data_IF_722275379396
#
_entry.id   IF_722275379396
#
_cell.length_a   1.000
_cell.length_b   1.000
_cell.length_c   1.000
_cell.angle_alpha   90.00
_cell.angle_beta   90.00
_cell.angle_gamma   90.00
#
_symmetry.space_group_name_H-M   'P 1'
#
loop_
_entity.id
_entity.type
_entity.pdbx_description
1 polymer ?
#
# COMPACT_ATOMS: atom_id res chain seq x y z
N UNK A 1 -14.93 13.48 3.80
CA UNK A 1 -14.97 11.84 3.49
C UNK A 1 -16.05 12.25 2.39
N UNK A 2 -17.06 12.86 2.78
CA UNK A 2 -18.48 13.33 1.29
C UNK A 2 -17.57 13.54 0.49
N UNK A 3 -17.55 15.42 0.51
CA UNK A 3 -16.37 15.88 -0.96
C UNK A 3 -15.22 15.21 -1.26
N UNK A 4 -14.85 13.77 -0.35
CA UNK A 4 -13.66 13.13 -1.22
C UNK A 4 -14.17 11.77 -1.84
N UNK A 5 -15.38 11.47 -1.94
CA UNK A 5 -16.06 10.32 -2.74
C UNK A 5 -17.09 11.54 -3.77
N UNK A 6 -17.81 12.51 -3.79
CA UNK A 6 -18.30 12.93 -4.47
C UNK A 6 -17.17 13.79 -5.69
N UNK A 7 -16.75 14.62 -5.01
CA UNK A 7 -15.67 15.41 -6.15
C UNK A 7 -14.30 14.99 -6.07
N UNK A 8 -13.50 13.90 -5.36
CA UNK A 8 -12.87 12.87 -5.53
C UNK A 8 -12.71 11.75 -6.27
N UNK A 9 -10.95 10.99 -6.58
CA UNK A 9 -11.14 10.03 -7.27
C UNK A 9 -10.95 8.79 -6.49
N UNK A 10 -11.45 8.88 -5.43
CA UNK A 10 -10.97 7.95 -4.43
C UNK A 10 -11.88 7.13 -4.26
N UNK A 11 -11.73 5.77 -4.30
CA UNK A 11 -12.37 4.57 -4.55
C UNK A 11 -13.21 3.71 -3.37
N UNK A 12 -11.83 3.89 -2.41
CA UNK A 12 -11.53 2.96 -0.98
C UNK A 12 -11.45 3.94 0.21
N UNK A 13 -12.29 3.99 1.04
CA UNK A 13 -11.84 4.85 2.27
C UNK A 13 -10.86 3.84 3.37
N UNK A 14 -9.74 4.01 3.72
CA UNK A 14 -9.39 3.22 4.63
C UNK A 14 -9.39 4.02 6.07
N UNK A 15 -10.27 3.45 6.39
CA UNK A 15 -10.62 3.98 8.01
C UNK A 15 -10.41 2.95 9.15
N UNK A 16 -9.22 2.91 10.11
CA UNK A 16 -8.90 1.92 10.97
C UNK A 16 -9.80 1.94 12.24
N UNK A 17 -10.54 3.27 11.99
CA UNK A 17 -11.41 3.07 14.01
C UNK A 17 -12.76 4.03 13.10
N UNK A 18 -13.89 4.11 13.47
CA UNK A 18 -15.08 4.33 13.33
C UNK A 18 -15.89 3.76 11.89
N UNK A 19 -15.95 2.70 11.97
CA UNK A 19 -16.45 2.03 10.13
C UNK A 19 -18.49 2.12 10.60
N UNK A 20 -18.50 2.15 11.77
CA UNK A 20 -19.88 2.43 11.96
C UNK A 20 -20.59 3.44 11.27
N UNK A 21 -20.00 4.88 11.91
CA UNK A 21 -20.01 6.32 11.76
C UNK A 21 -20.31 6.28 10.24
N UNK A 22 -19.14 6.28 9.79
CA UNK A 22 -18.92 5.85 8.29
C UNK A 22 -20.03 5.33 7.27
N UNK A 23 -20.73 3.71 8.30
CA UNK A 23 -21.61 2.95 6.85
C UNK A 23 -22.92 3.89 6.79
N UNK A 24 -23.02 4.66 8.19
CA UNK A 24 -24.31 5.40 8.66
C UNK A 24 -24.27 6.54 7.78
N UNK A 25 -23.12 7.48 8.13
CA UNK A 25 -23.25 8.41 7.05
C UNK A 25 -23.27 8.67 5.75
N UNK A 26 -22.32 7.46 5.12
CA UNK A 26 -22.90 6.82 3.95
C UNK A 26 -24.01 6.70 3.21
N UNK A 27 -24.79 6.16 3.81
CA UNK A 27 -26.11 5.46 4.04
C UNK A 27 -27.08 7.20 3.51
N UNK A 28 -26.63 8.01 5.18
CA UNK A 28 -27.66 8.81 4.57
C UNK A 28 -27.56 9.88 3.48
N UNK A 29 -26.12 9.95 3.11
CA UNK A 29 -25.75 10.67 1.83
C UNK A 29 -26.41 10.76 0.26
N UNK A 30 -26.72 8.65 0.70
CA UNK A 30 -27.61 7.77 -0.35
C UNK A 30 -29.03 8.54 -0.73
N UNK A 31 -29.72 8.16 0.68
CA UNK A 31 -30.94 8.29 0.67
C UNK A 31 -31.96 9.27 0.68
N UNK A 32 -30.91 10.48 1.28
CA UNK A 32 -31.98 12.33 2.06
C UNK A 32 -30.90 13.24 1.66
N UNK A 33 -29.82 13.26 1.27
CA UNK A 33 -29.16 14.05 0.24
C UNK A 33 -28.73 14.03 -0.93
N UNK A 34 -28.75 13.01 -1.42
CA UNK A 34 -28.53 12.58 -3.17
C UNK A 34 -26.69 13.43 -3.18
N UNK A 35 -26.07 13.83 -1.96
CA UNK A 35 -24.97 14.15 -2.49
C UNK A 35 -24.20 13.64 -2.97
N UNK A 36 -23.75 12.13 -2.84
CA UNK A 36 -23.81 10.56 -3.61
C UNK A 36 -24.37 9.85 -4.72
N UNK A 37 -24.16 10.06 -5.77
CA UNK A 37 -25.08 9.57 -6.68
C UNK A 37 -24.77 7.45 -6.68
N UNK A 38 -25.28 7.04 -7.00
CA UNK A 38 -25.30 5.22 -6.90
C UNK A 38 -24.75 4.79 -8.48
N UNK A 39 -24.72 6.10 -9.47
CA UNK A 39 -23.78 5.94 -10.26
C UNK A 39 -22.23 6.14 -10.14
N UNK A 40 -21.71 6.83 -9.08
CA UNK A 40 -20.44 7.35 -8.66
C UNK A 40 -20.12 5.80 -7.55
N UNK A 41 -20.64 4.92 -6.66
CA UNK A 41 -20.59 3.92 -6.51
C UNK A 41 -20.26 3.04 -6.96
N UNK A 42 -21.24 2.60 -8.10
CA UNK A 42 -20.92 1.75 -9.30
C UNK A 42 -19.45 1.88 -9.53
N UNK A 43 -19.46 3.09 -9.74
CA UNK A 43 -17.94 2.84 -11.05
C UNK A 43 -16.67 3.31 -9.76
N UNK A 44 -17.18 3.00 -8.16
CA UNK A 44 -15.95 2.72 -7.89
C UNK A 44 -16.02 1.18 -7.37
N UNK A 45 -17.19 0.50 -6.74
CA UNK A 45 -17.46 -1.11 -7.21
C UNK A 45 -16.49 -1.45 -8.23
N UNK A 46 -17.05 -1.24 -9.24
CA UNK A 46 -16.50 -1.67 -10.66
C UNK A 46 -14.71 -1.44 -11.16
N UNK A 47 -14.59 -1.00 -9.97
CA UNK A 47 -12.89 -0.89 -10.79
C UNK A 47 -12.21 -1.85 -9.52
N UNK A 48 -12.88 -1.78 -8.23
CA UNK A 48 -12.79 -2.53 -7.07
C UNK A 48 -12.51 -4.17 -7.62
N UNK A 49 -14.08 -4.30 -8.09
CA UNK A 49 -13.85 -5.90 -8.39
C UNK A 49 -13.55 -6.29 -9.85
N UNK A 50 -12.99 -5.55 -10.70
CA UNK A 50 -12.13 -5.26 -11.47
C UNK A 50 -10.62 -5.75 -11.29
N UNK A 51 -10.24 -4.92 -9.93
CA UNK A 51 -8.98 -5.36 -9.61
C UNK A 51 -8.54 -6.93 -9.07
N UNK A 52 -9.93 -6.89 -8.33
CA UNK A 52 -9.81 -8.71 -7.51
C UNK A 52 -9.78 -9.32 -8.52
N UNK A 53 -10.49 -9.47 -9.81
CA UNK A 53 -10.44 -10.40 -10.78
C UNK A 53 -8.94 -10.22 -11.45
N UNK A 54 -8.69 -9.26 -11.79
CA UNK A 54 -7.12 -9.21 -12.18
C UNK A 54 -6.02 -9.90 -11.38
N UNK A 55 -6.30 -9.90 -9.76
CA UNK A 55 -5.44 -10.97 -8.35
C UNK A 55 -5.84 -12.08 -8.57
N UNK A 56 -7.44 -12.45 -9.60
CA UNK A 56 -7.52 -13.91 -9.18
C UNK A 56 -8.36 -14.21 -8.24
N UNK A 57 -8.11 -12.62 -7.00
CA UNK A 57 -9.29 -13.01 -5.90
C UNK A 57 -10.41 -13.86 -5.83
N UNK A 58 -11.33 -13.38 -7.46
CA UNK A 58 -12.74 -13.83 -7.19
C UNK A 58 -12.78 -15.63 -8.18
N UNK A 59 -11.50 -16.46 -8.30
CA UNK A 59 -11.50 -17.94 -8.67
C UNK A 59 -11.62 -18.38 -7.37
N UNK A 60 -12.53 -19.49 -7.88
CA UNK A 60 -12.99 -20.45 -6.72
C UNK A 60 -11.86 -21.25 -6.25
N UNK A 61 -10.48 -21.22 -6.78
CA UNK A 61 -9.57 -21.97 -6.29
C UNK A 61 -9.06 -20.97 -5.52
N UNK A 62 -9.21 -19.79 -5.05
CA UNK A 62 -8.47 -18.73 -4.28
C UNK A 62 -7.87 -19.19 -3.00
N UNK A 63 -6.89 -19.88 -2.70
CA UNK A 63 -6.51 -20.40 -1.28
C UNK A 63 -6.00 -19.35 -0.48
N UNK A 64 -5.84 -17.97 -0.64
CA UNK A 64 -5.25 -17.23 0.27
C UNK A 64 -3.54 -17.13 -0.13
N UNK A 65 -3.14 -17.48 1.31
CA UNK A 65 -1.47 -17.93 1.30
C UNK A 65 -1.15 -19.03 0.99
N UNK A 66 -0.30 -18.81 -0.07
CA UNK A 66 0.50 -20.25 -0.51
C UNK A 66 1.65 -20.43 1.03
N UNK A 67 1.43 -21.66 1.44
CA UNK A 67 2.01 -21.88 2.35
C UNK A 67 3.47 -22.53 2.07
N UNK A 68 3.33 -22.83 0.78
CA UNK A 68 5.14 -23.00 0.34
C UNK A 68 5.70 -21.83 0.31
N UNK A 69 5.48 -20.96 -0.02
CA UNK A 69 5.96 -18.96 0.24
C UNK A 69 6.81 -19.08 1.51
N UNK A 70 6.14 -19.64 2.91
CA UNK A 70 6.30 -19.08 4.14
C UNK A 70 8.27 -18.88 4.33
N UNK A 71 8.69 -20.17 3.13
CA UNK A 71 10.18 -20.50 3.81
C UNK A 71 10.71 -19.24 2.93
N UNK A 72 10.03 -18.30 1.55
CA UNK A 72 10.73 -17.64 0.87
C UNK A 72 11.04 -16.29 1.78
N UNK A 73 10.37 -16.13 2.82
CA UNK A 73 10.16 -14.79 3.43
C UNK A 73 11.54 -14.63 4.28
N UNK A 74 12.42 -13.76 3.67
CA UNK A 74 14.00 -12.93 4.28
C UNK A 74 14.70 -14.06 4.05
N UNK A 75 14.57 -14.81 2.66
CA UNK A 75 15.38 -15.81 2.91
C UNK A 75 17.07 -15.26 2.72
N UNK A 76 17.97 -15.67 2.13
CA UNK A 76 19.65 -15.10 2.14
C UNK A 76 19.57 -14.52 1.07
N UNK A 77 18.22 -14.80 -0.39
CA UNK A 77 18.74 -13.31 -1.27
C UNK A 77 18.25 -12.35 -1.05
N UNK A 78 17.19 -12.32 -0.38
CA UNK A 78 16.30 -11.36 0.05
C UNK A 78 17.06 -10.13 0.46
N UNK A 79 17.91 -10.98 1.91
CA UNK A 79 19.02 -10.64 2.38
C UNK A 79 20.20 -9.60 1.86
N UNK A 80 20.66 -10.16 1.16
CA UNK A 80 21.61 -9.63 0.16
C UNK A 80 21.44 -8.82 -0.63
N UNK A 81 20.10 -8.61 -1.34
CA UNK A 81 19.39 -7.90 -2.04
C UNK A 81 19.13 -6.47 -1.05
N UNK A 82 18.84 -6.68 0.02
CA UNK A 82 18.39 -5.65 1.01
C UNK A 82 19.86 -4.85 1.37
N UNK A 83 20.72 -5.59 1.66
CA UNK A 83 22.26 -4.92 2.55
C UNK A 83 22.76 -4.40 1.21
N UNK A 84 22.74 -5.10 -0.29
CA UNK A 84 23.21 -4.22 -1.30
C UNK A 84 22.40 -2.84 -1.44
N UNK A 85 21.53 -2.46 -1.86
CA UNK A 85 20.58 -1.72 -1.73
C UNK A 85 20.49 -0.88 -0.69
N UNK A 86 20.76 -1.48 0.40
CA UNK A 86 21.17 -0.38 1.60
C UNK A 86 23.10 0.50 1.46
N UNK A 87 24.02 -0.31 1.01
CA UNK A 87 25.22 0.52 0.86
C UNK A 87 25.04 1.00 -0.53
N UNK A 88 24.12 0.41 -1.39
CA UNK A 88 24.09 1.63 -2.77
C UNK A 88 23.44 3.32 -2.82
N UNK A 89 22.14 2.98 -1.83
CA UNK A 89 21.44 4.16 -1.30
C UNK A 89 22.04 5.09 0.03
N UNK A 90 23.32 4.62 0.63
CA UNK A 90 24.10 5.34 1.30
C UNK A 90 25.00 6.91 0.54
N UNK A 91 24.08 7.90 0.90
CA UNK A 91 24.70 9.07 0.47
C UNK A 91 25.80 10.01 1.31
N UNK A 92 27.30 10.25 0.97
CA UNK A 92 27.82 10.98 1.82
C UNK A 92 27.47 12.03 0.88
N UNK A 93 27.03 13.11 1.87
CA UNK A 93 26.61 14.30 2.01
C UNK A 93 28.38 15.45 1.98
N UNK A 94 29.19 14.93 2.87
CA UNK A 94 30.64 15.99 3.44
C UNK A 94 31.80 15.00 3.54
N UNK A 95 32.51 15.01 2.55
CA UNK A 95 34.04 14.45 3.39
C UNK A 95 35.00 15.79 3.27
N UNK A 96 35.39 16.22 4.09
CA UNK A 96 36.64 17.32 4.40
C UNK A 96 37.67 16.87 5.18
N UNK A 97 38.55 17.92 5.15
CA UNK A 97 39.86 17.06 5.61
C UNK A 97 40.57 16.33 4.54
N UNK A 98 40.57 16.52 2.89
CA UNK A 98 41.56 15.68 2.32
C UNK A 98 41.23 13.92 2.19
N UNK A 99 39.79 13.98 2.20
CA UNK A 99 39.28 12.84 2.27
C UNK A 99 39.43 11.54 3.50
N UNK A 100 38.83 11.86 4.50
CA UNK A 100 38.89 11.07 5.79
C UNK A 100 38.29 9.57 5.29
N UNK A 101 37.61 9.36 4.50
CA UNK A 101 37.12 8.35 3.94
C UNK A 101 37.45 7.49 2.82
N UNK A 102 37.73 6.10 2.68
CA UNK A 102 37.16 5.03 3.61
C UNK A 102 38.53 4.80 4.55
N UNK A 103 37.60 4.15 5.74
CA UNK A 103 38.36 4.28 6.96
C UNK A 103 39.21 2.93 7.06
N UNK A 104 40.71 2.80 7.19
CA UNK A 104 41.67 1.57 7.42
C UNK A 104 40.72 1.05 8.44
N UNK A 105 40.93 -0.38 8.07
CA UNK A 105 40.88 -1.39 8.78
C UNK A 105 41.68 -1.75 9.92
N UNK A 106 43.08 -1.59 10.06
CA UNK A 106 43.77 -1.70 10.94
C UNK A 106 43.61 -0.83 12.28
N UNK A 107 43.49 -1.35 13.21
CA UNK A 107 43.25 -1.33 14.25
C UNK A 107 44.89 -0.41 14.86
N UNK A 108 45.22 0.31 15.22
CA UNK A 108 46.32 1.15 15.88
C UNK A 108 45.76 0.46 17.24
#
# INVERSE_FOLDING_TARGET
VELTITEGSVDISMLPFNTDSWYYGMGASLDHAKEVTKKRIDASVRRILRLKQQLGMLDKNWGGVDHDLLNQIGNPEDRENALKMARDSIILTKNSYGSILPIPTEKK
#
